data_IF_159589957945
#
_entry.id   IF_159589957945
#
_cell.length_a   1.000
_cell.length_b   1.000
_cell.length_c   1.000
_cell.angle_alpha   90.00
_cell.angle_beta   90.00
_cell.angle_gamma   90.00
#
_symmetry.space_group_name_H-M   'P 1'
#
loop_
_entity.id
_entity.type
_entity.pdbx_description
1 polymer ?
#
# COMPACT_ATOMS: atom_id res chain seq x y z
N UNK A 1 -15.62 -47.73 14.01
CA UNK A 1 -16.69 -47.84 12.63
C UNK A 1 -16.60 -46.47 12.20
N UNK A 2 -15.58 -45.66 11.74
CA UNK A 2 -16.35 -44.34 11.18
C UNK A 2 -16.96 -44.24 10.47
N UNK A 3 -18.17 -43.71 10.37
CA UNK A 3 -19.31 -42.94 9.31
C UNK A 3 -18.86 -41.43 8.50
N UNK A 4 -17.91 -41.96 7.81
CA UNK A 4 -17.33 -40.90 6.79
C UNK A 4 -18.76 -39.75 6.54
N UNK A 5 -18.65 -38.43 6.63
CA UNK A 5 -19.35 -37.93 6.92
C UNK A 5 -20.37 -37.52 5.42
N UNK A 6 -21.79 -37.99 5.03
CA UNK A 6 -22.75 -38.25 4.23
C UNK A 6 -22.08 -36.58 2.94
N UNK A 7 -21.24 -36.04 2.74
CA UNK A 7 -20.93 -35.48 2.00
C UNK A 7 -21.36 -35.60 0.00
N UNK A 8 -22.04 -37.04 0.08
CA UNK A 8 -22.08 -37.08 -1.35
C UNK A 8 -23.87 -36.46 -1.46
N UNK A 9 -23.57 -35.71 -2.42
CA UNK A 9 -25.27 -35.40 -2.62
C UNK A 9 -26.07 -36.63 -2.77
N UNK A 10 -27.34 -37.22 -2.33
CA UNK A 10 -27.98 -37.88 -2.64
C UNK A 10 -28.98 -37.54 -3.60
N UNK A 11 -28.83 -38.95 -4.23
CA UNK A 11 -29.96 -38.88 -5.53
C UNK A 11 -31.55 -38.36 -5.17
N UNK A 12 -31.67 -38.02 -4.08
CA UNK A 12 -32.87 -37.88 -3.63
C UNK A 12 -32.10 -36.24 -3.47
N UNK A 13 -31.83 -35.76 -3.09
CA UNK A 13 -31.11 -34.50 -2.85
C UNK A 13 -31.42 -33.38 -4.26
N UNK A 14 -30.81 -34.42 -5.35
CA UNK A 14 -30.54 -33.63 -6.63
C UNK A 14 -32.23 -33.61 -7.35
N UNK A 15 -32.69 -34.56 -6.88
CA UNK A 15 -34.76 -34.98 -7.22
C UNK A 15 -35.26 -33.79 -6.44
N UNK A 16 -34.93 -33.06 -5.29
CA UNK A 16 -35.51 -32.12 -4.59
C UNK A 16 -35.29 -30.65 -5.31
N UNK A 17 -33.51 -30.84 -5.66
CA UNK A 17 -33.01 -29.44 -6.91
C UNK A 17 -33.85 -29.33 -7.79
N UNK A 18 -34.15 -30.25 -8.94
CA UNK A 18 -34.50 -30.39 -9.94
C UNK A 18 -36.11 -30.02 -10.06
N UNK A 19 -37.05 -30.12 -8.96
CA UNK A 19 -38.11 -29.91 -8.95
C UNK A 19 -38.55 -28.85 -8.19
N UNK A 20 -37.61 -27.56 -8.51
CA UNK A 20 -37.62 -26.16 -7.77
C UNK A 20 -38.07 -25.09 -8.63
N UNK A 21 -39.28 -24.39 -9.00
CA UNK A 21 -40.15 -23.84 -9.08
C UNK A 21 -39.84 -22.57 -8.73
N UNK A 22 -40.29 -21.59 -9.73
CA UNK A 22 -39.69 -19.83 -9.31
C UNK A 22 -41.08 -19.82 -8.71
N UNK A 23 -42.64 -20.18 -8.78
CA UNK A 23 -43.71 -19.55 -8.03
C UNK A 23 -42.97 -20.68 -6.54
N UNK A 24 -41.90 -21.58 -6.13
CA UNK A 24 -42.27 -21.71 -4.99
C UNK A 24 -40.91 -21.25 -3.91
N UNK A 25 -40.15 -20.62 -5.12
CA UNK A 25 -39.25 -18.96 -4.51
C UNK A 25 -39.93 -18.22 -3.88
N UNK A 26 -40.91 -17.74 -4.74
CA UNK A 26 -42.19 -16.58 -4.21
C UNK A 26 -42.97 -17.15 -2.96
N UNK A 27 -43.47 -18.02 -2.78
CA UNK A 27 -44.20 -18.81 -1.54
C UNK A 27 -43.25 -19.77 -0.48
N UNK A 28 -42.17 -18.85 -0.98
CA UNK A 28 -41.51 -19.28 0.86
C UNK A 28 -41.27 -20.91 1.28
N UNK A 29 -41.78 -21.72 0.22
CA UNK A 29 -41.44 -23.05 0.05
C UNK A 29 -40.11 -23.32 -0.45
N UNK A 30 -39.34 -23.45 -0.60
CA UNK A 30 -37.54 -23.33 -0.57
C UNK A 30 -37.31 -23.54 0.76
N UNK A 31 -37.49 -22.51 1.50
CA UNK A 31 -37.20 -22.43 3.28
C UNK A 31 -37.59 -23.71 3.92
N UNK A 32 -38.34 -24.49 3.50
CA UNK A 32 -39.26 -25.81 4.12
C UNK A 32 -38.51 -26.82 3.63
N UNK A 33 -37.42 -26.72 2.66
CA UNK A 33 -36.99 -28.20 2.09
C UNK A 33 -35.70 -28.25 2.83
N UNK A 34 -35.39 -29.49 3.15
CA UNK A 34 -34.36 -30.50 4.16
C UNK A 34 -32.87 -29.97 3.81
N UNK A 35 -32.98 -29.85 2.43
CA UNK A 35 -31.38 -29.34 1.86
C UNK A 35 -31.13 -27.87 2.39
N UNK A 36 -31.68 -26.88 1.97
CA UNK A 36 -31.61 -25.77 2.28
C UNK A 36 -32.09 -25.53 3.54
N UNK A 37 -32.92 -25.86 4.06
CA UNK A 37 -32.84 -25.90 5.42
C UNK A 37 -31.36 -26.06 6.20
N UNK A 38 -30.55 -27.33 6.01
CA UNK A 38 -29.54 -27.96 6.44
C UNK A 38 -28.09 -26.45 6.33
N UNK A 39 -28.31 -26.54 4.94
CA UNK A 39 -27.10 -25.17 4.56
C UNK A 39 -27.42 -23.50 4.57
N UNK A 40 -28.46 -23.79 5.50
CA UNK A 40 -28.72 -21.91 5.74
C UNK A 40 -27.39 -21.66 6.13
N UNK A 41 -27.08 -22.47 7.82
CA UNK A 41 -26.32 -21.71 8.62
C UNK A 41 -24.78 -21.15 7.97
N UNK A 42 -24.46 -21.97 7.03
CA UNK A 42 -23.56 -21.95 5.94
C UNK A 42 -23.62 -20.44 5.31
N UNK A 43 -24.74 -20.29 4.55
CA UNK A 43 -25.36 -19.62 3.98
C UNK A 43 -24.68 -17.87 4.63
N UNK A 44 -25.82 -18.23 5.70
CA UNK A 44 -25.62 -17.12 6.67
C UNK A 44 -23.95 -16.67 7.55
N UNK A 45 -23.13 -17.84 7.03
CA UNK A 45 -22.09 -17.62 7.15
C UNK A 45 -20.86 -16.56 6.36
N UNK A 46 -21.16 -17.01 5.15
CA UNK A 46 -20.99 -16.58 3.54
C UNK A 46 -21.35 -15.48 3.58
N UNK A 47 -22.78 -14.66 4.14
CA UNK A 47 -23.28 -13.28 3.97
C UNK A 47 -22.31 -12.65 5.20
N UNK A 48 -21.98 -13.41 6.60
CA UNK A 48 -21.28 -12.57 7.49
C UNK A 48 -19.68 -12.34 6.83
N UNK A 49 -19.22 -13.01 5.91
CA UNK A 49 -18.00 -12.35 5.28
C UNK A 49 -18.61 -11.54 3.96
N UNK A 50 -19.23 -11.56 3.30
CA UNK A 50 -19.49 -11.02 2.44
C UNK A 50 -20.04 -9.27 3.49
N UNK A 51 -20.87 -9.03 3.92
CA UNK A 51 -20.31 -7.85 5.16
C UNK A 51 -19.33 -7.10 5.70
N UNK A 52 -18.50 -8.53 6.19
CA UNK A 52 -17.27 -7.51 6.39
C UNK A 52 -16.16 -7.11 5.32
N UNK A 53 -16.09 -8.13 4.00
CA UNK A 53 -15.72 -7.69 2.79
C UNK A 53 -16.18 -6.63 2.67
N UNK A 54 -17.09 -5.93 2.50
CA UNK A 54 -17.72 -4.98 2.06
C UNK A 54 -17.02 -3.85 3.03
N UNK A 55 -16.97 -3.84 4.75
CA UNK A 55 -16.78 -3.17 5.59
C UNK A 55 -14.97 -2.87 5.42
N UNK A 56 -14.43 -3.60 5.09
CA UNK A 56 -12.97 -3.80 4.60
C UNK A 56 -12.75 -2.67 3.48
N UNK A 57 -13.44 -3.41 2.30
CA UNK A 57 -13.10 -2.65 0.95
C UNK A 57 -13.57 -0.81 1.10
N UNK A 58 -14.66 -0.43 1.71
CA UNK A 58 -14.31 1.14 1.82
C UNK A 58 -13.12 1.58 2.84
N UNK A 59 -13.06 0.78 3.60
CA UNK A 59 -11.16 1.49 4.31
C UNK A 59 -9.91 1.29 3.58
N UNK A 60 -10.50 0.28 2.61
CA UNK A 60 -9.25 0.24 1.48
C UNK A 60 -8.74 1.46 0.54
N UNK A 61 -10.03 2.28 0.37
CA UNK A 61 -10.29 3.13 -0.61
C UNK A 61 -9.88 4.18 -0.09
N UNK A 62 -9.71 4.70 1.04
CA UNK A 62 -9.45 5.60 2.04
C UNK A 62 -8.14 5.69 2.40
N UNK A 63 -7.34 4.79 3.01
CA UNK A 63 -6.34 4.38 2.58
C UNK A 63 -5.12 4.53 1.25
N UNK A 64 -6.02 3.69 0.25
CA UNK A 64 -4.73 3.79 -0.74
C UNK A 64 -5.01 5.34 -1.39
N UNK A 65 -6.19 6.38 -0.94
CA UNK A 65 -6.01 8.04 -1.54
C UNK A 65 -4.99 8.49 -0.75
N UNK A 66 -4.99 8.02 0.54
CA UNK A 66 -3.92 8.47 1.79
C UNK A 66 -2.40 8.74 1.52
N UNK A 67 -2.41 6.46 0.96
CA UNK A 67 -0.84 6.53 0.60
C UNK A 67 -0.51 7.04 -1.14
N UNK A 68 -1.47 7.80 -1.85
CA UNK A 68 -1.13 8.25 -3.18
C UNK A 68 -0.30 9.83 -2.73
N UNK A 69 -1.63 10.73 -1.32
CA UNK A 69 -1.18 11.98 -1.05
C UNK A 69 0.33 11.98 -0.66
N UNK A 70 0.74 10.90 0.57
CA UNK A 70 2.16 11.15 0.97
C UNK A 70 2.98 10.34 0.22
N UNK A 71 2.80 9.39 -0.66
CA UNK A 71 4.17 9.29 -1.76
C UNK A 71 4.14 10.48 -2.66
N UNK A 72 3.48 11.74 -2.89
CA UNK A 72 3.35 12.93 -3.62
C UNK A 72 4.01 13.62 -3.02
N UNK A 73 4.04 14.10 -1.53
CA UNK A 73 3.95 14.77 -0.58
C UNK A 73 5.95 14.81 -0.11
N UNK A 74 6.12 12.70 0.02
CA UNK A 74 7.57 12.78 0.21
C UNK A 74 8.47 12.89 -1.65
N UNK A 75 7.80 12.34 -2.81
CA UNK A 75 8.72 12.70 -3.88
C UNK A 75 9.01 14.45 -3.73
N UNK A 76 8.42 15.46 -3.82
CA UNK A 76 7.92 16.58 -3.61
C UNK A 76 9.26 17.12 -2.34
N UNK A 77 9.46 16.75 -1.43
CA UNK A 77 10.66 16.65 -0.17
C UNK A 77 11.83 16.59 -0.20
N UNK A 78 12.12 14.91 -1.20
CA UNK A 78 13.10 14.71 -1.58
C UNK A 78 13.76 15.63 -2.74
N UNK A 79 12.84 16.02 -3.90
CA UNK A 79 13.10 16.89 -4.87
C UNK A 79 14.15 17.98 -4.33
N UNK A 80 13.13 18.80 -3.14
CA UNK A 80 14.02 19.94 -2.96
C UNK A 80 14.68 19.90 -1.92
N UNK A 81 15.15 18.54 -1.22
CA UNK A 81 16.41 17.95 -0.53
C UNK A 81 17.65 18.09 -1.29
N UNK A 82 17.51 17.26 -2.62
CA UNK A 82 18.26 17.28 -3.50
C UNK A 82 18.81 18.94 -4.12
N UNK A 83 17.68 19.51 -5.06
CA UNK A 83 17.75 20.93 -5.14
C UNK A 83 18.84 21.96 -4.16
N UNK A 84 18.22 21.76 -3.05
CA UNK A 84 18.70 22.38 -1.97
C UNK A 84 20.11 21.80 -1.44
N UNK A 85 20.39 20.90 -1.47
CA UNK A 85 22.14 20.49 -1.38
C UNK A 85 22.65 20.19 -2.81
N UNK A 86 22.46 20.53 -4.00
CA UNK A 86 23.08 20.98 -5.12
C UNK A 86 23.77 22.53 -5.23
N UNK A 87 21.97 23.25 -4.68
CA UNK A 87 22.65 24.78 -4.88
C UNK A 87 24.01 24.82 -3.40
N UNK A 88 24.11 24.73 -2.25
CA UNK A 88 24.68 24.32 -1.60
C UNK A 88 26.07 23.95 -1.81
N UNK A 89 26.36 22.50 -2.17
CA UNK A 89 27.32 22.36 -3.33
C UNK A 89 27.78 23.22 -4.54
N UNK A 90 27.15 23.43 -5.34
CA UNK A 90 27.77 24.76 -6.35
C UNK A 90 27.98 26.03 -6.06
N UNK A 91 27.74 26.24 -4.85
CA UNK A 91 27.57 27.73 -4.04
C UNK A 91 28.98 27.14 -3.17
N UNK A 92 29.82 25.72 -2.93
CA UNK A 92 30.76 25.86 -2.40
C UNK A 92 31.90 25.04 -2.97
N UNK A 93 31.60 25.15 -4.55
CA UNK A 93 32.09 24.53 -5.45
C UNK A 93 33.72 26.06 -5.31
N UNK A 94 35.06 25.17 -5.25
CA UNK A 94 36.13 26.36 -5.07
C UNK A 94 36.01 27.15 -6.31
N UNK A 95 35.45 26.83 -7.66
CA UNK A 95 35.72 28.04 -8.41
C UNK A 95 34.46 29.05 -8.13
N UNK A 96 33.30 28.61 -7.67
CA UNK A 96 32.76 29.66 -7.47
C UNK A 96 33.26 30.20 -5.64
N UNK A 97 33.77 30.03 -4.95
CA UNK A 97 33.95 30.61 -4.12
C UNK A 97 35.38 31.38 -4.45
N UNK A 98 35.95 31.08 -5.30
CA UNK A 98 37.34 32.30 -5.74
C UNK A 98 36.52 32.84 -6.51
N UNK A 99 35.44 33.03 -7.45
CA UNK A 99 34.83 33.87 -8.13
C UNK A 99 33.99 35.09 -7.14
N UNK A 100 33.31 34.45 -6.20
CA UNK A 100 32.69 35.36 -4.45
C UNK A 100 33.92 36.21 -3.76
N UNK A 101 35.10 35.82 -3.77
CA UNK A 101 36.09 36.37 -3.17
C UNK A 101 36.60 37.36 -4.28
N UNK A 102 36.43 36.96 -5.53
CA UNK A 102 37.30 38.49 -6.52
C UNK A 102 36.46 39.19 -6.78
N UNK A 103 35.18 38.61 -6.89
CA UNK A 103 33.83 39.79 -6.94
C UNK A 103 33.66 40.79 -5.38
N UNK A 104 34.21 40.14 -4.64
CA UNK A 104 33.96 40.81 -3.04
C UNK A 104 35.44 41.86 -2.61
N UNK A 105 36.49 41.85 -3.57
CA UNK A 105 37.98 42.30 -3.63
C UNK A 105 38.64 41.84 -2.26
N UNK A 106 38.15 40.84 -1.82
CA UNK A 106 39.14 39.99 -0.99
C UNK A 106 40.10 39.63 -1.42
N UNK A 107 41.51 39.70 -0.94
CA UNK A 107 42.98 39.47 -1.14
C UNK A 107 43.09 38.06 -1.14
N UNK A 108 42.34 36.83 -0.98
CA UNK A 108 42.37 35.41 -0.93
C UNK A 108 43.00 35.29 -2.04
N UNK A 109 43.88 34.60 -2.69
CA UNK A 109 44.53 33.40 -3.53
C UNK A 109 44.27 32.12 -2.93
N UNK A 110 43.98 31.21 -4.27
CA UNK A 110 44.13 29.48 -4.08
C UNK A 110 45.42 29.42 -3.73
N UNK A 111 45.88 28.46 -2.81
CA UNK A 111 47.19 27.82 -2.27
C UNK A 111 47.40 26.75 -3.31
N UNK A 112 48.71 27.14 -4.28
CA UNK A 112 48.78 26.47 -5.34
C UNK A 112 49.86 24.93 -5.18
N UNK A 113 50.50 25.59 -3.33
CA UNK A 113 51.76 24.85 -2.96
C UNK A 113 50.86 24.29 -2.09
N UNK A 114 51.64 22.76 -1.31
CA UNK A 114 51.18 22.17 -0.35
C UNK A 114 51.41 23.26 0.99
N UNK A 115 50.87 23.38 2.26
CA UNK A 115 51.67 24.15 3.51
C UNK A 115 53.03 23.56 4.06
N UNK A 116 54.04 23.88 3.89
CA UNK A 116 55.19 23.62 4.55
C UNK A 116 55.27 23.68 6.08
N UNK A 117 55.26 22.00 6.43
CA UNK A 117 55.61 22.65 8.25
C UNK A 117 57.22 22.94 8.30
N UNK A 118 57.46 24.23 9.38
CA UNK A 118 58.70 24.76 9.89
C UNK A 118 58.56 23.51 10.60
N UNK A 119 59.60 22.95 10.64
CA UNK A 119 60.45 21.94 12.00
C UNK A 119 61.66 22.73 12.43
N UNK A 120 61.43 23.47 13.57
CA UNK A 120 62.33 24.31 13.92
C UNK A 120 63.81 23.09 14.80
N UNK A 121 64.86 23.47 13.96
CA UNK A 121 66.06 22.31 14.39
C UNK A 121 66.54 23.28 15.55
N UNK A 122 67.04 22.59 16.76
CA UNK A 122 67.41 23.33 18.35
C UNK A 122 69.04 23.07 17.96
#
# INVERSE_FOLDING_TARGET
MNKIPDFILSKEDVDELKNISLRDVINGRLFTRSLIANQLPFALFLAFFAFMYIGNHYRMEEQMREIAVLNRELKSLRYEAITTSSELMFMSKQSEVLKKIRNKNLKLEELREPPRHLKVKY
#
